data_IF_188809909422
#
_entry.id   IF_188809909422
#
_cell.length_a   1.000
_cell.length_b   1.000
_cell.length_c   1.000
_cell.angle_alpha   90.00
_cell.angle_beta   90.00
_cell.angle_gamma   90.00
#
_symmetry.space_group_name_H-M   'P 1'
#
loop_
_entity.id
_entity.type
_entity.pdbx_description
1 polymer ?
#
# COMPACT_ATOMS: atom_id res chain seq x y z
N UNK A 1 14.58 -13.59 -4.02
CA UNK A 1 13.49 -12.44 -4.86
C UNK A 1 12.13 -12.16 -4.01
N UNK A 2 12.00 -12.33 -3.24
CA UNK A 2 11.15 -12.26 -2.55
C UNK A 2 10.95 -10.94 -1.88
N UNK A 3 12.23 -10.54 -0.99
CA UNK A 3 12.30 -9.46 -0.04
C UNK A 3 12.37 -8.07 -1.27
N UNK A 4 13.01 -8.49 -2.33
CA UNK A 4 12.96 -7.23 -3.50
C UNK A 4 11.67 -6.57 -3.41
N UNK A 5 10.88 -7.50 -3.86
CA UNK A 5 9.87 -7.29 -4.08
C UNK A 5 8.43 -6.43 -3.28
N UNK A 6 8.78 -6.90 -2.18
CA UNK A 6 8.18 -6.32 -1.04
C UNK A 6 8.51 -5.22 -0.79
N UNK A 7 10.14 -4.92 -0.95
CA UNK A 7 10.91 -3.33 -1.03
C UNK A 7 10.22 -2.15 -2.08
N UNK A 8 10.16 -3.01 -3.20
CA UNK A 8 9.80 -2.35 -3.92
C UNK A 8 8.38 -1.95 -4.03
N UNK A 9 7.44 -2.61 -3.14
CA UNK A 9 6.20 -2.00 -2.74
C UNK A 9 6.29 -1.28 -1.89
N UNK A 10 7.08 -1.28 -1.03
CA UNK A 10 7.33 0.45 -0.33
C UNK A 10 7.38 1.34 -0.46
N UNK A 11 8.21 1.02 -1.19
CA UNK A 11 8.67 2.32 -2.92
C UNK A 11 7.22 2.95 -3.88
N UNK A 12 6.88 2.04 -4.09
CA UNK A 12 5.69 2.31 -4.86
C UNK A 12 4.40 3.03 -4.12
N UNK A 13 4.12 2.11 -3.27
CA UNK A 13 3.12 2.90 -2.28
C UNK A 13 3.50 4.38 -1.68
N UNK A 14 4.32 4.38 -1.36
CA UNK A 14 4.88 5.88 -0.61
C UNK A 14 5.04 6.47 -1.91
N UNK A 15 5.65 6.75 -3.25
CA UNK A 15 5.59 7.63 -4.37
C UNK A 15 4.06 7.87 -4.85
N UNK A 16 3.30 6.37 -4.62
CA UNK A 16 1.84 6.98 -5.37
C UNK A 16 0.65 7.95 -4.37
N UNK A 17 1.27 7.31 -3.04
CA UNK A 17 0.85 8.26 -2.08
C UNK A 17 1.33 9.42 -1.86
N UNK A 18 2.86 10.00 -2.17
CA UNK A 18 3.56 11.32 -2.33
C UNK A 18 2.54 12.23 -3.32
N UNK A 19 2.22 11.71 -4.41
CA UNK A 19 1.81 11.91 -5.61
C UNK A 19 -0.03 12.23 -5.27
N UNK A 20 -0.20 11.34 -4.82
CA UNK A 20 -1.85 11.46 -4.61
C UNK A 20 -2.23 12.85 -3.73
N UNK A 21 -1.06 13.32 -2.48
CA UNK A 21 -1.38 14.35 -1.90
C UNK A 21 -1.01 15.41 -2.39
N UNK A 22 -0.25 15.47 -3.76
CA UNK A 22 -0.23 17.05 -4.18
C UNK A 22 -1.11 16.82 -5.10
N UNK A 23 -1.72 16.25 -5.70
CA UNK A 23 -2.91 16.03 -6.67
C UNK A 23 -4.46 16.34 -5.74
N UNK A 24 -4.55 15.63 -4.51
CA UNK A 24 -5.52 16.40 -3.70
C UNK A 24 -5.33 17.41 -3.15
N UNK A 25 -4.57 18.41 -3.04
CA UNK A 25 -4.60 19.52 -2.94
C UNK A 25 -4.45 20.44 -4.34
N UNK A 26 -4.07 20.12 -4.99
CA UNK A 26 -4.73 20.85 -6.70
C UNK A 26 -5.64 21.31 -7.24
N UNK A 27 -6.98 19.69 -6.95
CA UNK A 27 -7.80 19.59 -7.08
C UNK A 27 -9.28 19.63 -6.12
N UNK A 28 -8.70 19.99 -4.80
CA UNK A 28 -9.30 20.25 -3.66
C UNK A 28 -10.25 18.92 -3.58
N UNK A 29 -10.02 17.38 -3.93
CA UNK A 29 -10.61 16.28 -3.41
C UNK A 29 -10.48 15.53 -2.22
N UNK A 30 -10.64 14.49 -2.22
CA UNK A 30 -10.07 13.65 -0.61
C UNK A 30 -9.27 12.85 -1.60
N UNK A 31 -8.13 12.73 -0.29
CA UNK A 31 -7.01 11.93 -1.29
C UNK A 31 -6.91 10.72 -1.40
N UNK A 32 -8.42 9.96 -0.99
CA UNK A 32 -8.59 8.45 -1.12
C UNK A 32 -8.94 8.29 -2.59
N UNK A 33 -9.56 9.70 -3.77
CA UNK A 33 -9.37 9.43 -4.90
C UNK A 33 -8.52 8.79 -5.54
N UNK A 34 -7.49 9.46 -5.44
CA UNK A 34 -6.67 9.53 -5.53
C UNK A 34 -5.50 8.03 -5.59
N UNK A 35 -4.87 7.96 -3.75
CA UNK A 35 -4.63 7.09 -3.51
C UNK A 35 -4.91 5.79 -3.40
N UNK A 36 -6.23 5.38 -3.46
CA UNK A 36 -6.84 3.69 -3.59
C UNK A 36 -6.71 3.35 -5.35
N UNK A 37 -6.90 4.53 -6.16
CA UNK A 37 -6.88 4.05 -7.70
C UNK A 37 -5.74 3.70 -8.00
N UNK A 38 -4.35 4.63 -7.19
CA UNK A 38 -2.85 4.02 -7.69
C UNK A 38 -2.97 2.54 -7.02
N UNK A 39 -3.31 2.39 -5.21
CA UNK A 39 -3.01 1.06 -5.11
C UNK A 39 -3.51 -0.16 -5.88
N UNK A 40 -4.75 -0.28 -6.05
CA UNK A 40 -5.50 -1.24 -6.53
C UNK A 40 -4.53 -2.26 -6.98
N UNK A 41 -4.23 -1.56 -8.49
CA UNK A 41 -3.19 -2.95 -9.11
C UNK A 41 -1.82 -3.38 -8.58
N UNK A 42 -1.79 -2.50 -7.43
CA UNK A 42 -0.39 -2.97 -6.51
C UNK A 42 -1.30 -4.22 -5.18
N UNK A 43 -2.32 -4.23 -4.89
CA UNK A 43 -2.88 -5.62 -4.10
C UNK A 43 -2.57 -6.56 -4.69
N UNK A 44 -1.97 -7.70 -3.59
CA UNK A 44 -2.05 -9.06 -4.11
C UNK A 44 -3.46 -9.64 -4.04
N UNK A 45 -4.42 -9.19 -4.83
CA UNK A 45 -5.86 -9.72 -4.73
C UNK A 45 -6.21 -11.26 -5.34
N UNK A 46 -5.19 -11.47 -6.60
CA UNK A 46 -5.73 -12.74 -6.73
C UNK A 46 -4.85 -13.59 -5.80
N UNK A 47 -3.46 -13.50 -5.66
CA UNK A 47 -2.46 -14.56 -4.35
C UNK A 47 -3.56 -14.62 -3.16
N UNK A 48 -4.51 -13.26 -2.54
CA UNK A 48 -5.19 -13.84 -1.36
C UNK A 48 -6.46 -14.54 -1.88
N UNK A 49 -6.60 -14.44 -2.81
CA UNK A 49 -7.89 -15.80 -3.63
C UNK A 49 -7.10 -16.72 -3.38
N UNK A 50 -6.34 -16.88 -4.24
CA UNK A 50 -5.80 -18.18 -4.24
C UNK A 50 -5.62 -19.56 -3.19
N UNK A 51 -4.87 -18.46 -1.82
CA UNK A 51 -4.43 -18.71 -0.83
C UNK A 51 -6.01 -19.23 0.14
N UNK A 52 -6.79 -18.36 -0.18
CA UNK A 52 -8.60 -18.90 -0.02
C UNK A 52 -8.77 -20.11 0.04
N UNK A 53 -8.69 -20.22 -1.27
CA UNK A 53 -9.11 -21.45 -2.32
C UNK A 53 -8.12 -22.83 -1.86
N UNK A 54 -7.02 -22.72 -1.94
CA UNK A 54 -6.45 -23.82 -1.49
C UNK A 54 -6.53 -24.33 0.28
N UNK A 55 -6.81 -23.17 1.27
CA UNK A 55 -7.29 -23.76 2.70
C UNK A 55 -8.78 -24.34 2.18
N UNK A 56 -9.55 -24.07 1.52
CA UNK A 56 -10.91 -24.52 1.05
C UNK A 56 -10.66 -26.05 0.59
N UNK A 57 -9.71 -25.98 -0.10
CA UNK A 57 -9.17 -27.57 -1.18
C UNK A 57 -8.50 -28.43 0.05
N UNK A 58 -8.32 -28.08 1.05
CA UNK A 58 -7.55 -28.91 2.78
C UNK A 58 -6.12 -28.64 2.15
N UNK A 59 -5.47 -27.84 1.21
CA UNK A 59 -4.24 -27.97 0.90
C UNK A 59 -3.39 -27.02 1.74
N UNK A 60 -3.68 -27.05 2.85
CA UNK A 60 -2.60 -26.06 4.31
C UNK A 60 -1.55 -25.63 3.62
N UNK A 61 -0.23 -26.67 3.01
CA UNK A 61 1.20 -26.11 3.21
C UNK A 61 1.21 -25.02 2.00
N UNK A 62 0.55 -25.17 0.54
CA UNK A 62 0.09 -23.73 -0.19
C UNK A 62 -0.91 -22.49 0.35
N UNK A 63 -1.88 -23.18 0.88
CA UNK A 63 -2.71 -22.11 1.33
C UNK A 63 -1.67 -20.96 2.64
N UNK A 64 -1.22 -21.41 3.42
CA UNK A 64 -0.25 -20.59 4.13
C UNK A 64 0.73 -19.79 3.78
N UNK A 65 1.33 -20.39 2.37
CA UNK A 65 3.01 -19.88 1.77
C UNK A 65 2.09 -18.96 0.84
N UNK A 66 1.05 -19.29 0.32
CA UNK A 66 0.47 -17.77 -0.49
C UNK A 66 -0.33 -16.88 0.70
N UNK A 67 -1.01 -17.38 1.39
CA UNK A 67 -1.46 -16.14 2.31
C UNK A 67 -0.23 -15.22 3.30
N UNK A 68 0.84 -15.92 3.42
CA UNK A 68 1.97 -15.32 4.21
C UNK A 68 2.33 -14.09 3.40
N UNK A 69 2.71 -14.78 1.60
CA UNK A 69 3.09 -13.64 0.70
C UNK A 69 1.99 -12.38 0.81
N UNK A 70 0.59 -12.79 0.82
CA UNK A 70 -0.25 -11.82 0.49
C UNK A 70 -0.06 -10.74 1.30
N UNK A 71 -0.07 -11.84 2.76
CA UNK A 71 -0.23 -10.58 4.25
C UNK A 71 1.52 -9.90 3.68
N UNK A 72 2.38 -10.27 3.72
CA UNK A 72 3.36 -9.29 3.89
C UNK A 72 3.66 -8.35 2.76
N UNK A 73 3.54 -8.88 1.25
CA UNK A 73 3.03 -7.82 0.34
C UNK A 73 1.48 -6.16 0.82
N UNK A 74 0.81 -6.95 1.52
CA UNK A 74 0.02 -5.76 1.51
C UNK A 74 0.38 -4.88 2.83
N UNK A 75 0.88 -5.83 4.50
CA UNK A 75 2.22 -4.94 5.17
C UNK A 75 3.06 -3.97 4.48
N UNK A 76 4.03 -4.03 3.35
CA UNK A 76 4.63 -2.98 2.83
C UNK A 76 3.66 -2.24 2.07
N UNK A 77 2.72 -2.74 1.43
CA UNK A 77 1.58 -1.11 1.01
C UNK A 77 1.68 -0.26 2.29
N UNK A 78 1.06 -0.66 3.11
CA UNK A 78 0.55 -0.04 4.27
C UNK A 78 1.94 0.99 5.10
N UNK A 79 3.24 0.03 5.14
CA UNK A 79 4.03 0.89 5.54
C UNK A 79 4.71 1.81 4.65
N UNK A 80 4.36 1.96 3.25
CA UNK A 80 4.77 2.89 2.32
C UNK A 80 3.98 4.38 2.80
N UNK A 81 2.49 3.34 2.66
CA UNK A 81 1.00 4.88 3.28
C UNK A 81 1.71 5.45 3.89
N UNK A 82 2.24 5.03 5.18
CA UNK A 82 2.32 5.43 6.90
C UNK A 82 3.17 6.05 6.58
N UNK A 83 4.08 6.06 6.16
CA UNK A 83 5.49 6.65 5.86
C UNK A 83 5.24 8.39 5.26
N UNK A 84 4.57 8.06 4.28
CA UNK A 84 3.93 9.08 3.49
C UNK A 84 3.26 10.17 4.09
N UNK A 85 2.47 9.46 4.80
CA UNK A 85 1.57 10.47 5.57
C UNK A 85 2.72 11.20 7.13
N UNK A 86 3.49 10.42 7.13
CA UNK A 86 4.54 10.78 8.40
C UNK A 86 5.16 11.96 8.05
N UNK A 87 5.84 11.73 6.49
CA UNK A 87 6.47 12.68 5.94
C UNK A 87 5.51 13.98 5.59
N UNK A 88 4.49 13.91 5.64
CA UNK A 88 3.13 15.64 4.88
C UNK A 88 3.14 15.67 6.49
N UNK A 89 2.73 14.96 7.45
CA UNK A 89 2.46 15.97 8.45
C UNK A 89 4.28 16.61 9.04
N UNK A 90 5.19 15.96 8.81
CA UNK A 90 6.01 16.43 8.75
C UNK A 90 6.39 17.87 8.28
N UNK A 91 6.41 17.72 7.10
CA UNK A 91 6.58 19.09 5.88
C UNK A 91 5.39 19.97 6.47
N UNK A 92 4.18 19.71 6.87
CA UNK A 92 2.56 20.18 7.54
C UNK A 92 3.12 21.10 8.52
N UNK A 93 3.89 20.26 9.24
CA UNK A 93 4.56 20.85 11.18
C UNK A 93 5.21 22.16 10.83
N UNK A 94 6.35 21.83 9.59
CA UNK A 94 7.30 22.61 9.68
C UNK A 94 6.72 23.72 8.53
N UNK A 95 6.12 23.94 8.33
CA UNK A 95 4.99 25.36 7.70
C UNK A 95 4.39 26.13 8.78
N UNK A 96 4.98 26.98 9.75
CA UNK A 96 4.50 27.83 10.66
C UNK A 96 2.73 28.08 9.97
N UNK A 97 1.79 27.78 10.89
CA UNK A 97 0.15 27.77 10.92
C UNK A 97 0.20 29.01 10.04
N UNK A 98 -1.01 28.53 8.94
CA UNK A 98 -1.29 29.71 7.93
C UNK A 98 -2.38 29.44 8.48
N UNK A 99 -2.66 31.08 9.00
CA UNK A 99 -3.99 31.50 9.94
C UNK A 99 -5.22 31.09 9.73
#
# INVERSE_FOLDING_TARGET
>A
MHVLRITATVVASYCVTMISHLFAKRYRTPIIVFSVSGIIPLVPGGTAYDAMRNAVENQYDQAVQLGAEAFMISGAIALGLLLSEVTNQLIRKWKPAQR
#
